data_IF_431654859390
#
_entry.id   IF_431654859390
#
_cell.length_a   1.000
_cell.length_b   1.000
_cell.length_c   1.000
_cell.angle_alpha   90.00
_cell.angle_beta   90.00
_cell.angle_gamma   90.00
#
_symmetry.space_group_name_H-M   'P 1'
#
loop_
_entity.id
_entity.type
_entity.pdbx_description
1 polymer ?
#
# COMPACT_ATOMS: atom_id res chain seq x y z
N UNK A 1 40.34 -26.26 -55.22
CA UNK A 1 39.36 -26.94 -53.85
C UNK A 1 38.59 -26.42 -54.42
N UNK A 2 37.11 -26.44 -54.46
CA UNK A 2 35.85 -26.21 -55.18
C UNK A 2 35.28 -25.94 -53.96
N UNK A 3 34.51 -24.10 -53.92
CA UNK A 3 33.78 -23.74 -53.14
C UNK A 3 32.35 -24.32 -52.88
N UNK A 4 32.12 -24.84 -51.94
CA UNK A 4 30.54 -24.40 -51.22
C UNK A 4 30.39 -24.57 -49.93
N UNK A 5 30.21 -24.18 -49.03
CA UNK A 5 28.72 -23.98 -48.99
C UNK A 5 28.07 -22.52 -48.43
N UNK A 6 27.10 -22.12 -48.35
CA UNK A 6 26.50 -21.07 -48.08
C UNK A 6 25.31 -21.03 -47.26
N UNK A 7 25.27 -20.06 -45.69
CA UNK A 7 24.14 -20.12 -45.41
C UNK A 7 23.70 -20.93 -44.31
N UNK A 8 24.02 -20.77 -43.15
CA UNK A 8 23.17 -21.25 -41.78
C UNK A 8 22.76 -20.10 -40.50
N UNK A 9 22.74 -19.36 -40.66
CA UNK A 9 22.20 -18.22 -40.49
C UNK A 9 20.89 -17.81 -40.32
N UNK A 10 19.93 -18.57 -39.90
CA UNK A 10 18.56 -18.33 -40.51
C UNK A 10 17.91 -19.12 -38.63
N UNK A 11 18.63 -18.63 -37.15
CA UNK A 11 17.59 -19.12 -36.26
C UNK A 11 17.95 -17.82 -35.15
N UNK A 12 17.32 -16.88 -35.63
CA UNK A 12 17.15 -15.90 -34.76
C UNK A 12 16.02 -15.18 -35.15
N UNK A 13 14.81 -15.67 -34.42
CA UNK A 13 13.36 -15.37 -34.28
C UNK A 13 12.48 -16.45 -33.03
N UNK A 14 13.20 -16.79 -31.65
CA UNK A 14 12.12 -16.74 -30.94
C UNK A 14 11.07 -15.47 -31.09
N UNK A 15 10.57 -15.75 -31.61
CA UNK A 15 9.06 -14.34 -31.83
C UNK A 15 8.78 -14.77 -30.18
N UNK A 16 8.82 -13.77 -29.61
CA UNK A 16 8.35 -13.01 -28.06
C UNK A 16 6.63 -12.80 -28.70
N UNK A 17 6.14 -13.79 -29.36
CA UNK A 17 4.18 -13.44 -29.28
C UNK A 17 3.87 -13.23 -28.18
N UNK A 18 3.82 -11.61 -27.79
CA UNK A 18 2.81 -10.88 -27.15
C UNK A 18 1.37 -11.85 -27.71
N UNK A 19 0.66 -12.71 -26.90
CA UNK A 19 -0.36 -13.25 -27.51
C UNK A 19 -1.66 -12.09 -26.62
N UNK A 20 -1.55 -11.71 -27.33
CA UNK A 20 -2.51 -10.15 -26.99
C UNK A 20 -4.08 -11.04 -26.77
N UNK A 21 -4.35 -11.32 -25.72
CA UNK A 21 -5.84 -11.63 -25.18
C UNK A 21 -5.94 -10.66 -24.91
N UNK A 22 -7.84 -10.34 -25.42
CA UNK A 22 -8.78 -9.77 -24.56
C UNK A 22 -9.48 -10.20 -23.23
N UNK A 23 -8.76 -9.57 -22.28
CA UNK A 23 -8.97 -10.45 -20.58
C UNK A 23 -10.15 -10.03 -20.51
N UNK A 24 -10.60 -9.19 -20.63
CA UNK A 24 -11.81 -8.72 -20.35
C UNK A 24 -12.28 -7.15 -20.12
N UNK A 25 -13.08 -6.39 -19.39
CA UNK A 25 -13.08 -5.55 -19.22
C UNK A 25 -12.39 -4.59 -17.35
N UNK A 26 -11.65 -3.88 -17.91
CA UNK A 26 -10.68 -3.19 -16.55
C UNK A 26 -11.74 -1.78 -16.03
N UNK A 27 -12.41 -1.69 -14.89
CA UNK A 27 -13.22 -1.12 -14.53
C UNK A 27 -12.27 -0.60 -12.87
N UNK A 28 -12.27 0.57 -12.61
CA UNK A 28 -11.76 1.76 -11.79
C UNK A 28 -13.21 1.63 -10.57
N UNK A 29 -12.91 0.88 -9.85
CA UNK A 29 -13.26 1.15 -7.90
C UNK A 29 -13.06 1.73 -7.18
N UNK A 30 -13.60 3.09 -7.11
CA UNK A 30 -13.84 3.69 -5.39
C UNK A 30 -14.16 2.86 -4.40
N UNK A 31 -13.29 2.46 -3.47
CA UNK A 31 -13.57 1.96 -2.08
C UNK A 31 -13.16 2.66 -0.94
N UNK A 32 -14.20 2.46 -0.13
CA UNK A 32 -14.14 3.56 1.14
C UNK A 32 -13.39 2.58 1.93
N UNK A 33 -12.22 2.79 2.64
CA UNK A 33 -11.90 1.85 3.96
C UNK A 33 -12.17 2.77 5.23
N UNK A 34 -13.03 1.91 5.97
CA UNK A 34 -13.63 2.63 7.45
C UNK A 34 -12.47 2.05 8.44
N UNK A 35 -13.06 2.56 9.72
CA UNK A 35 -12.93 2.24 10.75
C UNK A 35 -10.97 1.88 11.37
N UNK A 36 -10.48 2.90 10.92
CA UNK A 36 -9.38 3.11 10.31
C UNK A 36 -8.52 2.77 11.64
N UNK A 37 -9.35 3.77 12.79
CA UNK A 37 -8.58 3.58 14.33
C UNK A 37 -8.25 2.08 15.07
N UNK A 38 -9.86 1.41 14.82
CA UNK A 38 -9.97 -0.14 15.31
C UNK A 38 -9.30 -1.44 14.70
N UNK A 39 -9.30 -0.72 13.23
CA UNK A 39 -8.29 -1.83 12.33
C UNK A 39 -6.80 -1.45 12.67
N UNK A 40 -6.36 -0.46 12.78
CA UNK A 40 -5.16 -0.10 12.84
C UNK A 40 -4.62 -0.87 14.24
N UNK A 41 -5.60 -0.43 15.65
CA UNK A 41 -5.38 -0.72 16.88
C UNK A 41 -5.34 -2.86 16.97
N UNK A 42 -5.85 -3.32 16.24
CA UNK A 42 -5.52 -4.90 15.57
C UNK A 42 -4.40 -5.07 14.86
N UNK A 43 -4.16 -4.59 14.31
CA UNK A 43 -2.61 -4.28 13.41
C UNK A 43 -2.06 -4.27 13.69
N UNK A 44 -1.42 -3.31 15.03
CA UNK A 44 0.10 -2.78 15.51
C UNK A 44 1.28 -3.99 15.54
N UNK A 45 1.97 -3.38 14.63
CA UNK A 45 3.32 -4.05 14.71
C UNK A 45 4.39 -3.63 15.96
N UNK A 46 5.11 -4.51 16.69
CA UNK A 46 6.17 -4.92 17.19
C UNK A 46 5.55 -4.72 18.83
N UNK A 47 6.18 -4.45 19.81
CA UNK A 47 5.72 -4.15 21.08
C UNK A 47 5.25 -2.97 21.84
N UNK A 48 4.09 -3.19 22.33
CA UNK A 48 3.36 -1.89 22.93
C UNK A 48 3.38 -1.91 24.25
N UNK A 49 4.13 -2.90 24.96
CA UNK A 49 4.89 -2.29 26.26
C UNK A 49 5.63 -1.40 27.01
N UNK A 50 6.52 -1.09 25.87
CA UNK A 50 7.29 -0.34 25.94
C UNK A 50 7.33 1.08 25.03
N UNK A 51 8.08 1.75 25.49
CA UNK A 51 7.98 3.69 25.13
C UNK A 51 9.02 2.53 23.26
N UNK A 52 8.31 3.44 22.29
CA UNK A 52 9.30 3.85 21.06
C UNK A 52 9.08 4.52 19.93
N UNK A 53 10.17 4.84 19.30
CA UNK A 53 10.46 6.28 18.40
C UNK A 53 9.20 6.34 17.30
N UNK A 54 8.39 5.62 17.16
CA UNK A 54 6.80 5.26 16.72
C UNK A 54 6.21 3.98 16.58
N UNK A 55 5.14 3.89 16.84
CA UNK A 55 4.14 2.47 16.29
C UNK A 55 3.65 2.58 14.99
N UNK A 56 3.36 1.35 14.48
CA UNK A 56 2.90 1.72 13.01
C UNK A 56 2.12 0.43 12.97
N UNK A 57 0.85 0.28 11.98
CA UNK A 57 -0.10 -0.80 11.37
C UNK A 57 0.08 -0.41 10.51
N UNK A 58 -0.37 -1.95 9.68
CA UNK A 58 -0.39 -1.92 7.90
C UNK A 58 -1.50 -3.14 8.21
N UNK A 59 -2.45 -2.61 7.37
CA UNK A 59 -3.37 -4.04 6.75
C UNK A 59 -3.68 -3.35 4.81
N UNK A 60 -4.03 -5.09 4.49
CA UNK A 60 -4.77 -4.56 3.46
C UNK A 60 -5.81 -4.21 3.01
N UNK A 61 -5.98 -3.49 1.67
CA UNK A 61 -7.19 -3.17 1.27
C UNK A 61 -7.65 -3.79 -0.22
N UNK A 62 -6.49 -4.53 -0.50
CA UNK A 62 -7.30 -4.88 -1.92
C UNK A 62 -7.39 -6.75 -1.66
N UNK A 63 -8.22 -6.92 -2.40
CA UNK A 63 -8.94 -8.55 -2.42
C UNK A 63 -8.22 -9.33 -3.83
N UNK A 64 -8.10 -10.71 -3.94
CA UNK A 64 -7.13 -11.28 -5.19
C UNK A 64 -7.97 -10.97 -6.37
N UNK A 65 -6.94 -10.69 -7.17
CA UNK A 65 -7.85 -10.24 -8.86
C UNK A 65 -7.60 -8.73 -8.42
N UNK A 66 -7.17 -8.31 -7.78
CA UNK A 66 -7.57 -6.41 -7.57
C UNK A 66 -6.06 -6.04 -7.67
N UNK A 67 -5.87 -5.37 -8.84
CA UNK A 67 -4.68 -3.97 -8.93
C UNK A 67 -4.54 -2.76 -8.11
N UNK A 68 -3.63 -2.68 -7.14
CA UNK A 68 -3.57 -1.26 -6.54
C UNK A 68 -3.32 -0.55 -7.08
N UNK A 69 -4.27 0.94 -7.32
CA UNK A 69 -3.84 2.03 -8.33
C UNK A 69 -3.48 3.26 -7.05
N UNK A 70 -4.08 3.47 -6.07
CA UNK A 70 -3.93 4.60 -5.12
C UNK A 70 -2.49 4.13 -4.50
N UNK A 71 -1.28 5.58 -4.85
CA UNK A 71 -0.53 5.70 -4.33
C UNK A 71 -0.21 6.83 -3.48
N UNK A 72 0.16 7.04 -2.38
CA UNK A 72 0.08 8.14 -1.58
C UNK A 72 -0.14 8.44 -0.29
N UNK A 73 0.40 9.80 0.37
CA UNK A 73 -0.42 9.82 1.99
C UNK A 73 -1.47 10.43 2.13
N UNK A 74 -2.23 9.40 2.47
CA UNK A 74 -3.79 9.38 2.82
C UNK A 74 -4.00 9.96 4.24
N UNK A 75 -3.14 10.16 5.11
CA UNK A 75 -3.85 10.72 6.43
C UNK A 75 -2.52 11.66 6.78
N UNK A 76 -2.83 12.55 7.32
CA UNK A 76 -1.37 13.54 7.90
C UNK A 76 -2.02 14.25 9.57
N UNK A 77 -1.43 14.43 10.17
CA UNK A 77 -1.23 14.98 11.51
C UNK A 77 0.22 15.09 11.92
N UNK A 78 0.63 16.14 12.24
CA UNK A 78 2.40 16.96 11.97
C UNK A 78 1.72 18.46 12.96
N UNK A 79 2.00 18.28 14.12
CA UNK A 79 2.25 19.44 14.92
C UNK A 79 2.97 19.40 16.63
N UNK A 80 3.09 19.74 17.45
CA UNK A 80 3.88 20.44 18.39
C UNK A 80 3.65 18.96 19.05
N UNK A 81 2.50 17.94 19.18
CA UNK A 81 2.27 17.39 19.72
C UNK A 81 2.17 15.76 19.47
N UNK A 82 2.12 15.90 17.95
CA UNK A 82 1.20 14.57 17.64
C UNK A 82 2.09 14.37 15.86
N UNK A 83 2.43 13.25 15.86
CA UNK A 83 3.43 12.93 14.73
C UNK A 83 2.43 11.54 13.57
N UNK A 84 1.60 11.46 13.07
CA UNK A 84 0.75 10.17 12.37
C UNK A 84 1.06 10.65 10.54
N UNK A 85 1.58 9.78 10.16
CA UNK A 85 1.50 9.64 8.52
C UNK A 85 0.63 8.28 8.28
N UNK A 86 -0.08 8.54 7.64
CA UNK A 86 -0.65 7.20 6.70
C UNK A 86 0.04 7.20 5.60
N UNK A 87 0.32 6.35 5.08
CA UNK A 87 0.66 5.85 3.03
C UNK A 87 -0.06 4.79 2.62
N UNK A 88 -1.37 5.42 1.61
CA UNK A 88 -2.08 3.88 0.87
C UNK A 88 -0.80 3.52 -0.43
N UNK A 89 -0.06 2.23 -0.34
CA UNK A 89 0.63 1.63 -1.01
C UNK A 89 0.78 0.45 -1.61
N UNK A 90 0.87 -0.25 -2.40
CA UNK A 90 0.56 -2.07 -3.33
C UNK A 90 0.02 -2.79 -2.23
N UNK A 91 -1.37 -2.01 -2.33
CA UNK A 91 -2.43 -2.47 -1.89
C UNK A 91 -2.68 -2.71 -0.45
N UNK A 92 -2.39 -2.05 0.70
CA UNK A 92 -2.11 -1.86 1.78
C UNK A 92 -1.87 -0.56 2.52
N UNK A 93 -3.03 0.00 3.33
CA UNK A 93 -2.11 1.18 4.55
C UNK A 93 -1.63 0.70 4.90
N UNK A 94 -0.29 1.66 5.29
CA UNK A 94 0.60 1.92 6.57
C UNK A 94 0.01 2.59 7.33
N UNK A 95 -0.10 2.88 8.34
CA UNK A 95 -0.10 4.09 9.21
C UNK A 95 1.31 4.45 10.27
N UNK A 96 1.81 5.17 10.47
CA UNK A 96 3.19 5.63 11.51
C UNK A 96 1.95 6.43 12.79
N UNK A 97 2.63 6.83 14.16
CA UNK A 97 1.92 7.45 14.81
C UNK A 97 2.89 7.12 16.06
N UNK A 98 2.75 8.43 16.73
CA UNK A 98 3.70 9.04 17.84
C UNK A 98 3.13 10.18 18.16
N UNK A 99 3.72 10.14 19.80
CA UNK A 99 3.95 11.75 20.22
C UNK A 99 5.45 11.83 19.34
N UNK A 100 5.05 13.44 19.65
CA UNK A 100 6.53 14.33 18.91
C UNK A 100 7.83 13.97 19.80
N UNK A 101 7.76 14.12 21.04
CA UNK A 101 8.76 13.42 21.99
C UNK A 101 8.62 12.20 22.04
N UNK A 102 9.92 11.87 21.23
CA UNK A 102 10.72 10.09 21.15
C UNK A 102 11.90 10.26 22.69
N UNK A 103 11.52 9.25 22.76
CA UNK A 103 10.67 7.88 22.68
C UNK A 103 8.87 7.90 23.06
N UNK A 104 7.87 7.13 22.50
CA UNK A 104 6.48 7.63 22.65
C UNK A 104 6.38 6.70 23.59
N UNK A 105 5.02 6.98 24.34
CA UNK A 105 4.26 5.45 24.68
C UNK A 105 3.37 5.12 24.02
N UNK A 106 2.88 3.65 23.78
CA UNK A 106 1.70 3.20 23.40
C UNK A 106 0.86 3.97 23.53
N UNK A 107 0.31 4.32 24.91
CA UNK A 107 -0.91 5.39 24.87
C UNK A 107 -1.31 6.66 24.47
N UNK A 108 -0.14 7.50 24.68
CA UNK A 108 0.32 8.38 24.13
C UNK A 108 0.22 8.54 22.63
N UNK A 109 1.00 7.22 21.78
CA UNK A 109 0.92 7.35 20.41
C UNK A 109 -0.81 6.95 20.20
N UNK A 110 -1.11 6.07 20.84
CA UNK A 110 -2.73 5.98 20.29
C UNK A 110 -3.28 7.18 20.48
N UNK A 111 -3.83 8.20 21.22
CA UNK A 111 -4.18 9.05 21.43
C UNK A 111 -3.87 10.16 20.20
N UNK A 112 -2.61 10.05 20.24
CA UNK A 112 -2.45 10.93 18.64
C UNK A 112 -3.11 10.17 17.28
N UNK A 113 -3.17 8.65 17.20
CA UNK A 113 -3.84 7.81 16.25
C UNK A 113 -5.11 8.58 16.18
N UNK A 114 -5.73 8.68 17.37
CA UNK A 114 -7.42 9.12 17.42
C UNK A 114 -7.62 10.27 16.94
N UNK A 115 -7.00 10.95 17.64
CA UNK A 115 -7.18 12.43 16.94
C UNK A 115 -7.05 13.10 15.47
N UNK A 116 -6.00 12.00 15.23
CA UNK A 116 -6.22 11.79 13.77
C UNK A 116 -7.05 11.81 12.60
N UNK A 117 -7.84 10.59 13.67
CA UNK A 117 -8.84 9.94 12.93
C UNK A 117 -10.32 10.49 13.47
N UNK A 118 -10.15 11.63 14.19
CA UNK A 118 -11.27 12.12 15.06
C UNK A 118 -12.08 12.87 14.20
N UNK A 119 -11.59 13.84 13.01
CA UNK A 119 -12.38 14.19 11.88
C UNK A 119 -13.37 13.40 10.67
N UNK A 120 -12.23 12.06 10.46
CA UNK A 120 -12.40 11.05 9.47
C UNK A 120 -11.82 10.37 9.52
N UNK A 121 -12.35 8.86 9.91
CA UNK A 121 -11.93 7.44 10.01
C UNK A 121 -12.90 7.02 9.01
N UNK A 122 -11.79 7.62 7.49
CA UNK A 122 -12.24 6.62 6.64
C UNK A 122 -11.09 7.51 5.86
N UNK A 123 -10.72 6.36 4.65
CA UNK A 123 -9.81 7.17 3.67
C UNK A 123 -10.43 6.51 2.79
N UNK A 124 -10.34 6.54 1.04
CA UNK A 124 -10.89 6.88 -0.26
C UNK A 124 -9.70 5.69 -1.33
N UNK A 125 -9.85 4.65 -1.51
CA UNK A 125 -8.49 4.29 -2.20
C UNK A 125 -9.24 3.58 -3.60
N UNK A 126 -8.59 3.50 -4.54
CA UNK A 126 -8.73 3.03 -6.49
C UNK A 126 -8.24 1.92 -6.53
N UNK A 127 -9.24 1.10 -6.95
CA UNK A 127 -8.53 -0.73 -7.26
C UNK A 127 -8.99 -0.53 -8.58
N UNK A 128 -8.14 -1.52 -9.17
CA UNK A 128 -8.95 -1.98 -10.64
C UNK A 128 -9.08 -3.67 -10.41
N UNK A 129 -10.41 -3.61 -11.31
CA UNK A 129 -10.63 -4.94 -11.34
C UNK A 129 -10.98 -5.44 -12.80
N UNK A 130 -11.00 -6.67 -12.93
CA UNK A 130 -11.37 -7.74 -13.83
C UNK A 130 -12.55 -8.34 -14.21
N UNK A 131 -13.01 -7.68 -14.61
CA UNK A 131 -14.68 -8.41 -15.04
C UNK A 131 -14.74 -9.66 -16.62
#
# INVERSE_FOLDING_TARGET
>A
MKLFFAIASLLVAFSAQASDRKVGNIIAVEREISDLYNTCLKNVSGATDKPQSFFSCAFKFTTDGELPVTKGRVLKLMDDRCQVVGEAMNGAVLITFAGTKSPSSFETSRACLERSLSHKDFIKVIVYTLE
#
